data_IF_326294984129
#
_entry.id   IF_326294984129
#
_cell.length_a   1.000
_cell.length_b   1.000
_cell.length_c   1.000
_cell.angle_alpha   90.00
_cell.angle_beta   90.00
_cell.angle_gamma   90.00
#
_symmetry.space_group_name_H-M   'P 1'
#
loop_
_entity.id
_entity.type
_entity.pdbx_description
1 polymer ?
#
# COMPACT_ATOMS: atom_id res chain seq x y z
N UNK A 1 0.46 1.75 13.60
CA UNK A 1 0.65 1.47 12.83
C UNK A 1 1.22 0.19 12.46
N UNK A 2 0.79 -0.65 11.31
CA UNK A 2 0.77 -2.11 11.30
C UNK A 2 2.05 -2.24 10.28
N UNK A 3 3.11 -3.11 10.90
CA UNK A 3 4.01 -3.30 10.21
C UNK A 3 3.78 -4.87 9.49
N UNK A 4 4.36 -5.17 7.91
CA UNK A 4 4.14 -6.00 7.51
C UNK A 4 5.89 -6.54 6.77
N UNK A 5 5.28 -7.81 6.27
CA UNK A 5 6.66 -8.66 5.66
C UNK A 5 6.18 -8.63 4.45
N UNK A 6 6.62 -8.66 3.10
CA UNK A 6 6.06 -8.83 1.64
C UNK A 6 7.06 -9.99 1.39
N UNK A 7 6.90 -11.01 0.65
CA UNK A 7 7.42 -12.30 0.48
C UNK A 7 9.19 -11.89 -0.26
N UNK A 8 9.05 -10.87 -0.71
CA UNK A 8 10.34 -10.62 -1.52
C UNK A 8 10.91 -10.01 -0.23
N UNK A 9 10.85 -10.27 0.75
CA UNK A 9 11.88 -9.60 1.70
C UNK A 9 11.62 -8.02 2.64
N UNK A 10 10.63 -7.53 1.44
CA UNK A 10 10.30 -6.31 1.98
C UNK A 10 9.93 -6.01 3.27
N UNK A 11 10.48 -5.18 4.41
CA UNK A 11 9.78 -5.10 5.42
C UNK A 11 9.35 -3.76 5.99
N UNK A 12 8.31 -3.22 6.71
CA UNK A 12 7.98 -1.61 6.74
C UNK A 12 6.25 -1.49 6.66
N UNK A 13 5.58 -0.82 6.95
CA UNK A 13 4.35 -0.29 7.51
C UNK A 13 3.83 -0.53 6.26
N UNK A 14 2.32 -1.01 5.88
CA UNK A 14 1.53 -1.40 4.94
C UNK A 14 1.00 -0.30 4.36
N UNK A 15 1.38 0.84 5.04
CA UNK A 15 0.68 2.83 4.67
C UNK A 15 2.19 2.76 3.64
N UNK A 16 3.18 2.21 3.78
CA UNK A 16 4.50 2.62 2.97
C UNK A 16 3.98 1.76 1.38
N UNK A 17 3.38 0.67 1.16
CA UNK A 17 3.07 0.57 -0.24
C UNK A 17 2.20 1.14 -1.02
N UNK A 18 2.71 1.22 -2.21
CA UNK A 18 2.03 2.23 -3.55
C UNK A 18 0.37 1.91 -3.18
N UNK A 19 -1.01 3.00 -3.27
CA UNK A 19 -2.04 2.53 -3.80
C UNK A 19 -2.35 1.93 -4.85
N UNK A 20 -3.01 1.41 -5.50
CA UNK A 20 -3.65 0.90 -6.63
C UNK A 20 -4.77 0.67 -6.97
N UNK A 21 -5.26 0.56 -7.97
CA UNK A 21 -6.47 0.19 -8.43
C UNK A 21 -6.41 -1.35 -9.11
N UNK A 22 -6.74 -2.28 -9.23
CA UNK A 22 -6.46 -3.39 -9.84
C UNK A 22 -7.41 -3.39 -11.29
N UNK A 23 -7.27 -4.63 -12.01
CA UNK A 23 -7.91 -4.76 -13.14
C UNK A 23 -9.43 -5.13 -12.95
N UNK A 24 -10.01 -5.26 -11.76
CA UNK A 24 -11.45 -5.31 -11.51
C UNK A 24 -11.84 -3.91 -10.53
N UNK A 25 -10.92 -3.08 -10.68
CA UNK A 25 -11.76 -1.68 -10.09
C UNK A 25 -11.76 -1.78 -8.69
N UNK A 26 -10.79 -2.61 -8.05
CA UNK A 26 -10.73 -2.63 -6.62
C UNK A 26 -9.48 -2.47 -6.52
N UNK A 27 -9.66 -1.32 -4.98
CA UNK A 27 -8.44 -1.01 -4.06
C UNK A 27 -7.60 -1.59 -3.83
N UNK A 28 -6.18 -2.07 -3.80
CA UNK A 28 -4.99 -2.71 -3.70
C UNK A 28 -4.11 -1.72 -3.17
N UNK A 29 -2.78 -2.78 -2.35
CA UNK A 29 -1.79 -2.46 -2.09
C UNK A 29 -0.23 -2.66 -2.86
N UNK A 30 0.13 -2.24 -3.70
CA UNK A 30 1.33 -2.93 -4.34
C UNK A 30 2.71 -2.29 -3.89
N UNK A 31 3.54 -3.85 -3.68
CA UNK A 31 4.74 -3.59 -3.09
C UNK A 31 5.48 -2.97 -3.71
N UNK A 32 6.25 -1.69 -3.19
CA UNK A 32 7.07 -0.57 -4.20
C UNK A 32 8.38 -1.78 -4.84
N UNK A 33 8.58 -2.84 -3.59
CA UNK A 33 9.71 -4.07 -4.66
C UNK A 33 9.71 -4.59 -5.34
N UNK A 34 8.66 -5.17 -5.61
CA UNK A 34 8.13 -6.40 -6.35
C UNK A 34 6.88 -6.62 -6.75
N UNK A 35 6.16 -5.38 -6.84
CA UNK A 35 5.02 -5.12 -7.41
C UNK A 35 3.83 -6.11 -6.95
N UNK A 36 3.80 -6.86 -5.93
CA UNK A 36 2.65 -7.87 -5.35
C UNK A 36 1.68 -6.98 -4.68
N UNK A 37 0.70 -7.20 -4.94
CA UNK A 37 -0.87 -7.04 -4.74
C UNK A 37 -1.53 -7.01 -3.26
N UNK A 38 -1.50 -6.42 -2.93
CA UNK A 38 -2.39 -6.98 -1.26
C UNK A 38 -3.69 -6.26 -1.47
N UNK A 39 -5.07 -6.80 -1.32
CA UNK A 39 -6.31 -6.34 -1.30
C UNK A 39 -6.45 -6.28 0.09
N UNK A 40 -5.94 -6.52 1.31
CA UNK A 40 -6.19 -6.55 2.86
C UNK A 40 -7.47 -6.91 2.99
N UNK A 41 -8.03 -8.20 2.35
CA UNK A 41 -9.36 -8.64 2.88
C UNK A 41 -9.00 -9.30 4.23
N UNK A 42 -8.19 -9.25 5.38
CA UNK A 42 -7.74 -9.72 6.42
C UNK A 42 -8.06 -8.16 7.44
N UNK A 43 -7.69 -7.30 6.69
CA UNK A 43 -8.49 -6.47 7.72
C UNK A 43 -10.01 -5.75 8.06
N UNK A 44 -10.66 -5.31 8.82
CA UNK A 44 -12.01 -5.26 8.38
C UNK A 44 -12.43 -3.86 7.88
N UNK A 45 -11.60 -2.84 8.51
CA UNK A 45 -11.75 -1.68 7.71
C UNK A 45 -10.03 -1.16 6.62
N UNK A 46 -10.33 -2.12 5.85
CA UNK A 46 -8.85 -1.66 4.81
C UNK A 46 -8.91 -0.40 4.12
N UNK A 47 -9.86 0.65 4.24
CA UNK A 47 -10.11 1.99 3.61
C UNK A 47 -9.23 2.92 4.42
N UNK A 48 -9.48 2.84 5.66
CA UNK A 48 -8.13 3.71 6.30
C UNK A 48 -7.18 3.22 6.06
N UNK A 49 -6.60 2.34 6.16
CA UNK A 49 -4.80 1.97 5.69
C UNK A 49 -4.83 2.34 3.63
N UNK A 50 -5.63 1.93 2.99
CA UNK A 50 -5.37 2.80 1.80
C UNK A 50 -5.61 4.05 1.53
N UNK A 51 -6.27 4.86 2.52
CA UNK A 51 -6.23 6.17 2.29
C UNK A 51 -4.96 6.72 2.93
N UNK A 52 -4.14 6.34 3.91
CA UNK A 52 -3.55 6.75 4.85
C UNK A 52 -1.89 6.46 3.46
N UNK A 53 -1.84 5.30 3.06
CA UNK A 53 -1.18 4.57 2.08
C UNK A 53 -1.07 5.97 1.05
N UNK A 54 -2.21 6.30 0.32
CA UNK A 54 -2.61 8.06 -0.57
C UNK A 54 -1.89 8.90 -0.34
N UNK A 55 -1.72 9.08 1.36
CA UNK A 55 -1.52 10.76 1.87
C UNK A 55 -0.12 9.88 1.83
N UNK A 56 0.45 9.49 2.15
CA UNK A 56 1.97 9.19 2.04
C UNK A 56 2.57 8.79 0.52
N UNK A 57 2.02 8.46 -0.70
CA UNK A 57 2.30 8.55 -1.95
C UNK A 57 2.11 9.60 -2.19
N UNK A 58 0.99 10.64 -1.94
CA UNK A 58 0.92 12.14 -2.28
C UNK A 58 2.48 12.98 -2.03
N UNK A 59 2.66 12.75 -0.64
CA UNK A 59 3.51 13.73 0.39
C UNK A 59 4.96 13.17 -0.66
N UNK A 60 5.53 11.92 -0.64
CA UNK A 60 6.59 11.31 -1.18
C UNK A 60 6.79 11.88 -2.89
N UNK A 61 6.21 12.15 -3.65
CA UNK A 61 5.78 12.76 -4.81
C UNK A 61 6.28 14.20 -4.29
N UNK A 62 5.58 14.81 -3.96
CA UNK A 62 5.57 16.41 -3.87
C UNK A 62 7.03 16.54 -3.12
N UNK A 63 8.10 15.50 -2.25
CA UNK A 63 9.24 15.63 -1.73
C UNK A 63 10.12 15.08 -2.76
N UNK A 64 9.77 14.84 -3.68
CA UNK A 64 10.39 14.12 -4.98
C UNK A 64 10.56 15.06 -5.75
N UNK A 65 9.69 16.36 -5.82
CA UNK A 65 9.81 17.35 -7.05
C UNK A 65 10.68 18.37 -6.97
#
# INVERSE_FOLDING_TARGET
>A
MMQEACYCGRTGEIEDREPVIDGDGRAALECPQCGHLDHLSWLQNPESVVEEARRRSRERQISAA
#
